data_IF_262054258291
#
_entry.id   IF_262054258291
#
_cell.length_a   1.000
_cell.length_b   1.000
_cell.length_c   1.000
_cell.angle_alpha   90.00
_cell.angle_beta   90.00
_cell.angle_gamma   90.00
#
_symmetry.space_group_name_H-M   'P 1'
#
loop_
_entity.id
_entity.type
_entity.pdbx_description
1 polymer ?
#
# COMPACT_ATOMS: atom_id res chain seq x y z
N UNK A 1 -1.51 -9.81 2.68
CA UNK A 1 -0.99 -9.75 1.27
C UNK A 1 -0.66 -10.88 0.50
N UNK A 2 -0.87 -12.00 -0.34
CA UNK A 2 -0.75 -13.07 -0.99
C UNK A 2 0.06 -12.86 -2.18
N UNK A 3 1.02 -12.93 -2.49
CA UNK A 3 1.58 -13.18 -3.72
C UNK A 3 2.83 -14.24 -3.66
N UNK A 4 3.80 -13.91 -4.96
CA UNK A 4 4.78 -15.39 -5.42
C UNK A 4 5.96 -14.09 -5.24
N UNK A 5 6.89 -14.63 -4.62
CA UNK A 5 8.57 -14.34 -4.37
C UNK A 5 9.01 -13.66 -5.95
N UNK A 6 9.37 -13.01 -5.92
CA UNK A 6 10.19 -12.87 -7.35
C UNK A 6 11.74 -12.62 -7.18
N UNK A 7 11.93 -12.20 -5.90
CA UNK A 7 13.39 -12.09 -5.66
C UNK A 7 13.45 -11.99 -4.13
N UNK A 8 15.11 -12.20 -3.31
CA UNK A 8 15.16 -11.93 -2.36
C UNK A 8 16.37 -11.48 -2.20
N UNK A 9 16.73 -10.58 -1.04
CA UNK A 9 17.86 -10.04 -0.49
C UNK A 9 18.52 -10.62 0.86
N UNK A 10 19.35 -10.44 1.75
CA UNK A 10 19.70 -10.04 3.02
C UNK A 10 18.55 -9.35 3.77
N UNK A 11 17.92 -8.36 2.91
CA UNK A 11 17.13 -7.39 3.97
C UNK A 11 16.29 -7.11 3.75
N UNK A 12 15.41 -7.35 2.16
CA UNK A 12 14.44 -7.14 1.93
C UNK A 12 13.65 -8.53 0.49
N UNK A 13 12.88 -8.47 0.36
CA UNK A 13 11.53 -9.52 -0.43
C UNK A 13 11.11 -8.58 -1.64
N UNK A 14 11.24 -8.95 -2.91
CA UNK A 14 10.05 -8.12 -3.67
C UNK A 14 9.74 -8.70 -4.49
N UNK A 15 8.05 -9.28 -4.01
CA UNK A 15 7.37 -10.16 -4.71
C UNK A 15 6.17 -9.44 -5.25
N UNK A 16 5.46 -10.31 -5.28
CA UNK A 16 4.26 -9.52 -6.72
C UNK A 16 2.79 -10.53 -6.53
N UNK A 17 1.96 -10.23 -6.31
CA UNK A 17 0.38 -10.36 -6.05
C UNK A 17 -0.71 -9.63 -5.62
N UNK A 18 -1.86 -10.35 -4.30
CA UNK A 18 -2.62 -9.31 -4.12
C UNK A 18 -3.14 -8.93 -2.53
N UNK A 19 -2.96 -7.80 -2.35
CA UNK A 19 -3.79 -7.13 -1.16
C UNK A 19 -5.12 -7.70 -1.04
N UNK A 20 -5.10 -7.52 0.17
CA UNK A 20 -6.37 -8.28 1.29
C UNK A 20 -6.80 -7.19 2.34
N UNK A 21 -7.53 -6.50 2.22
CA UNK A 21 -8.70 -5.66 3.56
C UNK A 21 -9.64 -6.28 4.03
N UNK A 22 -9.25 -5.83 5.40
CA UNK A 22 -10.31 -6.01 6.29
C UNK A 22 -11.36 -5.19 5.98
N UNK A 23 -12.47 -6.53 5.96
CA UNK A 23 -13.55 -5.56 5.78
C UNK A 23 -14.69 -5.78 7.04
N UNK A 24 -14.36 -4.65 8.17
CA UNK A 24 -14.96 -4.89 9.72
C UNK A 24 -16.28 -4.88 9.71
N UNK A 25 -17.36 -4.23 8.47
CA UNK A 25 -18.56 -4.24 8.43
C UNK A 25 -19.12 -5.60 8.40
N UNK A 26 -18.39 -6.39 7.27
CA UNK A 26 -18.54 -7.73 7.21
C UNK A 26 -17.66 -8.76 7.70
N UNK A 27 -16.68 -8.09 8.36
CA UNK A 27 -15.70 -9.08 9.35
C UNK A 27 -15.26 -10.21 8.43
N UNK A 28 -14.45 -9.58 7.16
CA UNK A 28 -14.39 -10.60 5.99
C UNK A 28 -12.89 -9.41 5.23
N UNK A 29 -11.82 -10.13 5.00
CA UNK A 29 -10.78 -10.22 4.01
C UNK A 29 -11.63 -9.76 2.84
N UNK A 30 -11.14 -8.55 2.06
CA UNK A 30 -11.60 -8.29 0.76
C UNK A 30 -10.22 -8.32 -0.25
N UNK A 31 -10.36 -9.12 -1.44
CA UNK A 31 -8.81 -9.08 -2.42
C UNK A 31 -9.41 -8.18 -3.08
N UNK A 32 -8.23 -6.72 -3.30
CA UNK A 32 -8.50 -5.68 -4.17
C UNK A 32 -8.52 -6.63 -5.58
N UNK A 33 -8.55 -5.87 -6.43
CA UNK A 33 -8.87 -6.12 -8.40
C UNK A 33 -7.28 -6.38 -8.98
N UNK A 34 -6.16 -5.18 -8.25
CA UNK A 34 -5.50 -4.76 -9.01
C UNK A 34 -3.99 -5.91 -8.32
N UNK A 35 -3.06 -6.49 -9.21
CA UNK A 35 -1.92 -7.22 -8.82
C UNK A 35 -0.94 -6.16 -8.61
N UNK A 36 -0.19 -6.13 -7.31
CA UNK A 36 0.85 -5.23 -7.33
C UNK A 36 2.04 -6.01 -6.61
N UNK A 37 2.98 -5.57 -7.43
CA UNK A 37 4.49 -5.89 -6.50
C UNK A 37 4.96 -4.54 -5.64
N UNK A 38 5.86 -5.61 -4.31
CA UNK A 38 5.71 -5.05 -2.91
C UNK A 38 7.34 -5.34 -3.19
N UNK A 39 8.40 -4.42 -2.45
CA UNK A 39 9.04 -4.92 -1.56
C UNK A 39 9.30 -4.79 -0.17
N UNK A 40 9.26 -5.25 0.29
CA UNK A 40 9.09 -6.13 2.00
C UNK A 40 9.98 -6.12 2.39
N UNK A 41 10.65 -5.02 3.49
CA UNK A 41 11.62 -4.88 3.93
C UNK A 41 11.55 -6.35 5.37
N UNK A 42 12.73 -7.19 5.35
CA UNK A 42 13.11 -8.13 6.49
C UNK A 42 13.78 -7.80 7.55
N UNK A 43 13.30 -7.37 8.49
CA UNK A 43 13.64 -7.03 10.26
C UNK A 43 13.40 -5.59 10.13
N UNK A 44 12.62 -4.81 9.76
CA UNK A 44 12.19 -3.21 9.96
C UNK A 44 10.56 -3.29 9.25
N UNK A 45 9.83 -3.51 10.54
CA UNK A 45 8.39 -3.50 10.42
C UNK A 45 7.82 -1.79 9.85
N UNK A 46 8.55 -0.76 10.36
CA UNK A 46 8.11 0.63 10.48
C UNK A 46 8.85 0.96 8.99
N UNK A 47 9.12 0.81 8.24
CA UNK A 47 9.63 0.82 7.00
C UNK A 47 8.67 0.65 5.75
N UNK A 48 8.07 1.90 4.83
CA UNK A 48 6.92 1.48 3.90
C UNK A 48 7.74 1.68 2.75
N UNK A 49 7.85 0.61 1.73
CA UNK A 49 8.19 0.96 0.00
C UNK A 49 6.97 0.83 -0.65
N UNK A 50 6.82 1.91 -1.35
CA UNK A 50 5.71 2.06 -2.30
C UNK A 50 6.43 1.56 -3.76
N UNK A 51 6.12 1.01 -4.82
CA UNK A 51 6.41 0.91 -5.73
C UNK A 51 5.58 1.51 -7.02
N UNK A 52 6.39 2.59 -7.64
CA UNK A 52 5.74 3.63 -8.63
C UNK A 52 5.75 2.82 -9.55
N UNK A 53 4.58 2.67 -10.84
CA UNK A 53 4.78 2.86 -12.14
C UNK A 53 6.14 3.93 -13.08
N UNK A 54 6.17 3.07 -13.66
CA UNK A 54 7.45 3.77 -14.87
C UNK A 54 6.92 4.64 -15.14
N UNK A 55 5.75 4.98 -15.08
CA UNK A 55 5.32 6.47 -15.84
C UNK A 55 4.84 7.45 -14.83
N UNK A 56 5.04 7.53 -13.56
CA UNK A 56 5.08 8.15 -12.97
C UNK A 56 6.15 9.21 -12.51
N UNK A 57 5.97 10.36 -13.63
CA UNK A 57 7.34 10.83 -12.70
C UNK A 57 7.58 12.15 -10.92
N UNK A 58 8.66 11.50 -10.70
CA UNK A 58 8.90 11.91 -9.74
C UNK A 58 8.41 13.15 -8.70
N UNK A 59 8.58 14.53 -9.59
CA UNK A 59 9.08 15.57 -9.44
C UNK A 59 7.26 16.29 -9.58
N UNK A 60 6.24 15.56 -9.94
CA UNK A 60 5.03 15.88 -10.23
C UNK A 60 3.93 15.23 -8.62
N UNK A 61 5.19 14.50 -8.30
CA UNK A 61 4.39 13.30 -7.01
C UNK A 61 4.17 14.12 -5.76
N UNK A 62 2.22 14.22 -5.54
CA UNK A 62 2.08 15.17 -4.01
C UNK A 62 1.47 14.21 -3.27
N UNK A 63 1.43 14.27 -1.63
CA UNK A 63 0.52 14.39 -0.95
C UNK A 63 -0.65 14.82 -0.10
N UNK A 64 -2.11 14.09 -0.97
CA UNK A 64 -3.09 14.83 0.17
C UNK A 64 -4.03 13.67 0.53
N UNK A 65 -4.81 14.55 1.91
CA UNK A 65 -5.86 14.42 2.63
C UNK A 65 -6.84 13.97 1.68
N UNK A 66 -7.87 13.16 1.25
CA UNK A 66 -9.01 12.52 0.48
C UNK A 66 -10.29 13.20 1.97
N UNK A 67 -11.48 13.04 0.55
CA UNK A 67 -12.63 13.73 1.38
C UNK A 67 -12.77 12.54 2.59
N UNK A 68 -12.11 11.16 2.36
CA UNK A 68 -12.78 10.27 3.81
C UNK A 68 -11.42 10.09 4.42
N UNK A 69 -10.45 11.37 5.01
CA UNK A 69 -9.28 11.51 5.41
C UNK A 69 -8.41 10.30 5.14
N UNK A 70 -8.26 9.57 4.12
CA UNK A 70 -7.17 8.69 3.72
C UNK A 70 -5.90 9.62 2.98
N UNK A 71 -5.13 9.30 3.82
CA UNK A 71 -3.35 9.51 3.00
C UNK A 71 -3.44 9.29 1.48
N UNK A 72 -3.17 9.83 0.51
CA UNK A 72 -3.56 9.84 -0.77
C UNK A 72 -2.03 10.19 -1.12
N UNK A 73 -1.20 9.29 -2.25
CA UNK A 73 0.72 9.63 -2.86
C UNK A 73 -0.37 9.60 -4.33
N UNK A 74 -0.40 10.87 -5.04
CA UNK A 74 -0.71 11.32 -6.40
C UNK A 74 0.02 12.03 -7.07
N UNK A 75 0.37 11.73 -8.66
CA UNK A 75 0.99 12.49 -9.51
C UNK A 75 0.18 13.39 -10.07
N UNK A 76 -1.31 13.88 -9.91
CA UNK A 76 -2.11 14.20 -10.09
C UNK A 76 -2.83 14.87 -11.63
N UNK A 77 -2.21 13.00 -12.30
CA UNK A 77 -2.81 12.85 -13.48
C UNK A 77 -3.36 10.84 -13.57
N UNK A 78 -2.63 9.95 -13.77
CA UNK A 78 -3.18 8.81 -13.92
C UNK A 78 -2.92 8.26 -12.69
N UNK A 79 -1.68 8.36 -11.76
CA UNK A 79 -1.50 7.61 -10.64
C UNK A 79 -2.16 8.39 -9.13
N UNK A 80 -2.66 7.22 -8.69
CA UNK A 80 -3.07 7.62 -7.00
C UNK A 80 -3.26 6.23 -6.02
N UNK A 81 -2.56 6.06 -5.34
CA UNK A 81 -2.31 5.41 -4.56
C UNK A 81 -2.90 5.75 -3.04
N UNK A 82 -3.73 5.12 -2.14
CA UNK A 82 -4.07 5.49 -0.92
C UNK A 82 -2.86 4.54 -0.04
N UNK A 83 -2.20 5.66 0.87
CA UNK A 83 -1.06 5.07 1.64
C UNK A 83 -1.62 4.41 2.99
N UNK A 84 -3.09 4.30 3.20
CA UNK A 84 -3.45 4.06 4.64
C UNK A 84 -4.28 2.55 3.85
N UNK A 85 -2.93 1.51 4.38
CA UNK A 85 -2.78 0.30 4.08
C UNK A 85 -3.34 -0.20 5.50
N UNK A 86 -2.99 0.61 6.63
CA UNK A 86 -3.35 -0.35 7.70
C UNK A 86 -4.10 0.86 8.91
N UNK A 87 -4.94 1.76 8.48
CA UNK A 87 -6.16 2.01 9.11
C UNK A 87 -7.46 1.17 8.87
N UNK A 88 -6.75 0.30 10.00
CA UNK A 88 -7.70 -0.15 11.39
C UNK A 88 -8.16 1.11 11.97
N UNK A 89 -9.13 1.47 12.47
CA UNK A 89 -9.76 2.48 13.27
C UNK A 89 -9.17 1.87 14.33
N UNK A 90 -8.23 2.13 15.15
CA UNK A 90 -7.85 2.06 16.17
C UNK A 90 -8.73 3.34 16.98
N UNK A 91 -9.86 2.90 17.67
CA UNK A 91 -10.99 3.95 18.35
C UNK A 91 -10.22 3.32 19.70
N UNK A 92 -9.06 4.88 19.90
CA UNK A 92 -8.92 4.97 21.39
C UNK A 92 -9.55 6.34 22.01
N UNK A 93 -10.68 5.63 22.45
CA UNK A 93 -11.69 6.41 23.54
C UNK A 93 -10.94 6.08 24.71
N UNK A 94 -10.55 7.99 24.90
CA UNK A 94 -10.02 8.19 26.18
C UNK A 94 -10.81 9.43 26.40
#
# INVERSE_FOLDING_TARGET
>A
FVGEVETVTPIAVRATGYTFLFDVDNGKFIRKQNIITRIIPLGHSDVLISLLPESVELKHLVYHIDTQRKLIITDNHAFSQSMVEFSGRYNTSR
#
